data_IF_388632038697
#
_entry.id   IF_388632038697
#
_cell.length_a   1.000
_cell.length_b   1.000
_cell.length_c   1.000
_cell.angle_alpha   90.00
_cell.angle_beta   90.00
_cell.angle_gamma   90.00
#
_symmetry.space_group_name_H-M   'P 1'
#
loop_
_entity.id
_entity.type
_entity.pdbx_description
1 polymer ?
#
# COMPACT_ATOMS: atom_id res chain seq x y z
N UNK A 1 -18.84 9.05 8.19
CA UNK A 1 -18.65 7.87 7.85
C UNK A 1 -17.53 6.81 8.96
N UNK A 2 -17.96 6.24 10.09
CA UNK A 2 -16.63 5.76 10.96
C UNK A 2 -15.78 4.74 10.83
N UNK A 3 -14.57 5.22 10.42
CA UNK A 3 -13.18 4.24 10.13
C UNK A 3 -13.72 2.54 10.48
N UNK A 4 -14.13 2.50 11.42
CA UNK A 4 -14.68 1.13 11.72
C UNK A 4 -15.54 0.28 10.97
N UNK A 5 -16.18 0.68 10.28
CA UNK A 5 -17.04 -0.17 9.38
C UNK A 5 -16.30 -0.24 8.23
N UNK A 6 -15.25 0.93 7.42
CA UNK A 6 -14.40 0.53 6.59
C UNK A 6 -13.10 -0.06 6.84
N UNK A 7 -13.24 -1.20 7.79
CA UNK A 7 -12.27 -2.29 8.31
C UNK A 7 -12.73 -4.35 8.15
N UNK A 8 -13.94 -4.18 8.14
CA UNK A 8 -14.49 -5.09 8.25
C UNK A 8 -14.02 -6.15 7.04
N UNK A 9 -13.82 -5.94 5.83
CA UNK A 9 -13.14 -6.83 4.69
C UNK A 9 -11.66 -6.35 4.96
N UNK A 10 -11.21 -6.27 5.69
CA UNK A 10 -9.52 -6.61 5.98
C UNK A 10 -9.41 -7.10 6.93
N UNK A 11 -8.76 -8.71 6.71
CA UNK A 11 -8.16 -9.44 7.83
C UNK A 11 -6.97 -8.78 8.44
N UNK A 12 -7.05 -8.14 9.69
CA UNK A 12 -5.99 -7.24 10.24
C UNK A 12 -5.14 -8.47 10.79
N UNK A 13 -3.55 -8.09 10.70
CA UNK A 13 -2.66 -8.44 11.07
C UNK A 13 -2.28 -8.36 12.88
N UNK A 14 -2.97 -7.53 13.29
CA UNK A 14 -3.75 -7.02 14.72
C UNK A 14 -2.64 -5.46 15.23
N UNK A 15 -2.52 -5.49 16.22
CA UNK A 15 -2.14 -4.02 16.43
C UNK A 15 -0.77 -3.79 16.45
N UNK A 16 -0.07 -2.26 15.93
CA UNK A 16 1.18 -1.59 15.86
C UNK A 16 1.05 -1.01 16.90
N UNK A 17 2.10 0.55 17.32
CA UNK A 17 2.04 1.51 18.31
C UNK A 17 2.70 2.70 17.68
N UNK A 18 2.89 3.57 18.26
CA UNK A 18 3.06 4.96 17.68
C UNK A 18 4.52 4.64 17.77
N UNK A 19 5.25 4.30 18.56
CA UNK A 19 6.85 4.33 18.67
C UNK A 19 7.61 3.16 17.57
N UNK A 20 6.44 1.80 16.81
CA UNK A 20 7.19 1.10 15.91
C UNK A 20 6.98 1.88 14.55
N UNK A 21 6.02 2.63 14.09
CA UNK A 21 5.54 3.03 13.37
C UNK A 21 6.69 4.53 13.22
N UNK A 22 7.15 5.15 14.19
CA UNK A 22 7.95 6.12 14.17
C UNK A 22 9.72 5.61 14.14
N UNK A 23 10.22 4.16 15.25
CA UNK A 23 11.24 3.87 14.14
C UNK A 23 11.13 3.30 12.96
N UNK A 24 9.91 2.56 12.49
CA UNK A 24 10.01 2.45 10.79
C UNK A 24 10.27 3.85 9.78
N UNK A 25 9.27 5.01 10.26
CA UNK A 25 9.47 6.02 9.71
C UNK A 25 11.21 6.11 9.68
N UNK A 26 11.87 6.28 10.90
CA UNK A 26 13.52 6.84 11.01
C UNK A 26 14.01 5.95 9.85
N UNK A 27 13.88 4.50 10.27
CA UNK A 27 14.43 3.87 9.02
C UNK A 27 14.32 3.87 8.06
N UNK A 28 13.51 4.17 7.29
CA UNK A 28 12.64 4.00 6.09
C UNK A 28 13.03 6.16 5.69
N UNK A 29 13.19 6.98 6.71
CA UNK A 29 13.68 8.43 6.45
C UNK A 29 12.56 8.77 5.84
N UNK A 30 11.44 8.35 6.30
CA UNK A 30 10.01 8.54 5.60
C UNK A 30 9.10 9.70 7.10
N UNK A 31 8.39 10.10 6.29
CA UNK A 31 7.72 10.77 6.99
C UNK A 31 5.71 10.11 6.81
N UNK A 32 5.17 9.22 7.40
CA UNK A 32 3.66 8.82 6.58
C UNK A 32 2.39 10.17 7.31
N UNK A 33 2.06 9.94 5.77
CA UNK A 33 0.43 10.56 6.47
C UNK A 33 -0.26 10.19 7.42
N UNK A 34 -1.39 11.09 7.97
CA UNK A 34 -1.91 10.80 9.39
C UNK A 34 -3.16 9.79 8.97
N UNK A 35 -3.17 9.84 7.85
CA UNK A 35 -4.31 8.53 7.38
C UNK A 35 -3.73 7.45 7.58
N UNK A 36 -2.41 7.16 6.95
CA UNK A 36 -2.08 5.75 6.62
C UNK A 36 -1.58 5.44 7.88
N UNK A 37 -1.06 5.75 9.12
CA UNK A 37 -1.03 6.20 10.28
C UNK A 37 -2.02 5.32 11.26
N UNK A 38 -3.25 5.83 10.82
CA UNK A 38 -4.55 5.68 11.78
C UNK A 38 -4.77 4.12 11.36
N UNK A 39 -4.75 4.25 9.98
CA UNK A 39 -4.64 2.60 9.51
C UNK A 39 -3.42 1.71 10.21
N UNK A 40 -2.38 1.53 10.52
CA UNK A 40 -1.69 1.25 10.74
C UNK A 40 -1.92 0.74 12.47
N UNK A 41 -2.53 2.16 13.30
CA UNK A 41 -2.40 1.29 14.47
C UNK A 41 -3.80 0.73 14.76
N UNK A 42 -4.34 0.61 13.90
CA UNK A 42 -5.94 0.24 13.56
C UNK A 42 -5.87 -1.31 13.38
N UNK A 43 -5.32 -1.35 12.41
CA UNK A 43 -5.17 -2.90 11.39
C UNK A 43 -3.68 -3.56 11.46
N UNK A 44 -2.79 -2.65 11.85
CA UNK A 44 -0.87 -3.10 11.15
C UNK A 44 -1.05 -3.67 9.71
N UNK A 45 -2.15 -3.32 8.96
CA UNK A 45 -2.01 -3.87 7.79
C UNK A 45 -3.08 -4.93 7.82
N UNK A 46 -3.38 -6.25 7.20
CA UNK A 46 -4.07 -7.25 6.89
C UNK A 46 -4.35 -7.48 5.21
N UNK A 47 -4.89 -9.13 5.33
CA UNK A 47 -5.15 -9.14 3.99
C UNK A 47 -6.63 -8.98 3.99
N UNK A 48 -6.67 -8.77 2.57
CA UNK A 48 -8.09 -8.43 1.98
C UNK A 48 -9.02 -9.56 1.43
N UNK A 49 -10.72 -9.18 1.47
CA UNK A 49 -10.75 -10.89 1.15
C UNK A 49 -10.82 -10.53 -0.48
N UNK A 50 -10.52 -11.85 -1.27
CA UNK A 50 -10.56 -11.80 -2.71
C UNK A 50 -12.22 -12.29 -3.17
N UNK A 51 -12.72 -11.10 -3.13
CA UNK A 51 -14.03 -10.73 -3.68
C UNK A 51 -14.18 -9.61 -4.40
N UNK A 52 -15.68 -8.84 -5.18
CA UNK A 52 -15.12 -7.82 -6.12
C UNK A 52 -15.08 -6.66 -5.40
N UNK A 53 -15.23 -6.62 -3.94
CA UNK A 53 -14.78 -5.43 -3.30
C UNK A 53 -13.11 -4.60 -3.11
N UNK A 54 -12.26 -6.05 -3.70
CA UNK A 54 -10.47 -5.09 -3.87
C UNK A 54 -10.40 -4.95 -5.29
N UNK A 55 -11.10 -4.45 -6.03
CA UNK A 55 -11.13 -4.10 -7.58
C UNK A 55 -10.64 -2.77 -7.55
N UNK A 56 -9.57 -2.57 -8.25
CA UNK A 56 -8.95 -0.93 -8.19
C UNK A 56 -9.03 -0.98 -10.20
N UNK A 57 -9.84 0.18 -10.46
CA UNK A 57 -9.64 0.66 -12.42
C UNK A 57 -8.33 1.25 -11.99
N UNK A 58 -7.61 1.18 -12.95
CA UNK A 58 -6.04 1.66 -13.18
C UNK A 58 -6.26 2.86 -14.24
N UNK A 59 -6.84 4.20 -14.11
CA UNK A 59 -7.59 4.78 -15.06
C UNK A 59 -7.19 5.17 -16.15
N UNK A 60 -5.53 5.44 -15.82
CA UNK A 60 -4.24 5.83 -17.04
C UNK A 60 -4.48 4.73 -18.21
N UNK A 61 -4.15 3.15 -17.49
CA UNK A 61 -4.30 2.33 -18.63
C UNK A 61 -5.15 1.69 -18.80
N UNK A 62 -6.48 1.26 -18.46
CA UNK A 62 -7.98 1.09 -18.32
C UNK A 62 -8.12 -0.52 -17.88
N UNK A 63 -6.93 -0.67 -17.19
CA UNK A 63 -6.54 -2.03 -16.50
C UNK A 63 -7.37 -1.93 -14.71
N UNK A 64 -7.54 -3.40 -15.10
CA UNK A 64 -8.20 -3.77 -13.10
C UNK A 64 -6.81 -4.72 -12.40
N UNK A 65 -6.34 -3.85 -10.99
CA UNK A 65 -6.24 -4.76 -9.96
C UNK A 65 -7.08 -4.99 -9.30
N UNK A 66 -6.29 -6.39 -8.44
CA UNK A 66 -6.83 -6.24 -7.21
C UNK A 66 -6.03 -6.66 -5.96
N UNK A 67 -6.43 -5.75 -5.10
CA UNK A 67 -5.45 -5.91 -3.85
C UNK A 67 -5.70 -7.16 -3.13
N UNK A 68 -4.58 -7.82 -2.60
CA UNK A 68 -4.10 -8.92 -2.01
C UNK A 68 -3.96 -8.25 -0.30
N UNK A 69 -2.54 -7.84 -0.56
CA UNK A 69 -2.27 -7.41 1.35
C UNK A 69 -2.51 -6.39 1.12
N UNK A 70 -2.45 -6.16 2.53
CA UNK A 70 -1.52 -4.83 2.66
C UNK A 70 -0.60 -4.81 3.95
N UNK A 71 0.35 -4.24 3.63
CA UNK A 71 1.76 -5.02 4.72
C UNK A 71 1.69 -4.17 6.28
N UNK A 72 2.34 -4.42 7.40
CA UNK A 72 1.97 -3.96 8.79
C UNK A 72 3.64 -3.78 8.92
N UNK A 73 3.80 -3.07 10.07
CA UNK A 73 5.14 -2.78 10.51
C UNK A 73 5.26 -3.80 11.92
N UNK A 74 6.38 -4.37 11.47
CA UNK A 74 6.90 -5.53 12.46
C UNK A 74 6.47 -6.80 12.83
N UNK A 75 6.07 -7.37 11.73
CA UNK A 75 5.32 -8.65 11.51
C UNK A 75 6.06 -9.81 11.69
N UNK A 76 5.27 -10.62 12.36
CA UNK A 76 5.93 -12.07 12.30
C UNK A 76 6.05 -12.43 11.40
N UNK A 77 6.05 -12.70 10.15
CA UNK A 77 6.28 -13.21 8.71
C UNK A 77 6.65 -11.85 8.05
N UNK A 78 8.07 -11.87 7.36
CA UNK A 78 8.71 -10.82 6.95
C UNK A 78 8.16 -10.19 5.15
N UNK A 79 7.40 -11.77 4.83
CA UNK A 79 6.56 -11.55 3.41
C UNK A 79 5.62 -10.40 3.35
N UNK A 80 5.14 -10.53 5.07
CA UNK A 80 3.96 -9.40 4.92
C UNK A 80 4.23 -8.15 5.47
N UNK A 81 5.54 -7.36 5.68
CA UNK A 81 6.31 -6.59 6.33
C UNK A 81 6.80 -5.70 5.34
N UNK A 82 6.14 -4.30 6.02
CA UNK A 82 6.73 -3.04 5.21
C UNK A 82 8.33 -2.36 4.78
N UNK A 83 8.97 -3.19 6.11
CA UNK A 83 10.34 -2.59 6.38
C UNK A 83 11.22 -3.64 5.20
N UNK A 84 10.58 -4.81 5.47
CA UNK A 84 11.42 -5.84 4.42
C UNK A 84 11.26 -5.91 3.29
N UNK A 85 10.24 -5.06 2.31
CA UNK A 85 9.68 -5.33 0.77
C UNK A 85 10.30 -4.05 0.70
N UNK A 86 10.21 -2.70 1.35
CA UNK A 86 10.56 -1.19 1.07
C UNK A 86 12.26 -1.67 0.84
N UNK A 87 13.06 -2.17 1.51
CA UNK A 87 14.71 -2.43 2.18
C UNK A 87 15.14 -3.26 0.42
N UNK A 88 14.24 -4.20 0.53
CA UNK A 88 14.52 -4.94 -0.76
C UNK A 88 14.82 -4.30 -2.15
N UNK A 89 13.49 -3.25 -2.50
CA UNK A 89 13.52 -2.48 -3.36
C UNK A 89 14.38 -1.19 -3.21
N UNK A 90 14.54 -0.93 -2.70
CA UNK A 90 15.23 0.47 -2.41
C UNK A 90 15.90 0.97 -3.32
N UNK A 91 16.67 0.42 -4.07
CA UNK A 91 17.54 0.84 -5.39
C UNK A 91 16.67 0.97 -6.59
N UNK A 92 15.52 0.48 -6.68
CA UNK A 92 14.71 0.79 -8.19
C UNK A 92 13.56 1.37 -7.59
N UNK A 93 13.10 1.83 -6.03
CA UNK A 93 12.21 3.12 -5.84
C UNK A 93 12.65 4.62 -5.71
N UNK A 94 11.61 5.40 -5.92
CA UNK A 94 12.39 6.68 -6.02
C UNK A 94 12.04 7.00 -4.30
N UNK A 95 12.61 8.64 -4.40
CA UNK A 95 12.87 8.61 -2.88
C UNK A 95 12.05 8.91 -2.45
N UNK A 96 11.80 8.92 -0.94
CA UNK A 96 10.44 8.64 -0.28
C UNK A 96 9.27 8.08 -0.51
N UNK A 97 9.74 6.65 -1.55
CA UNK A 97 8.72 5.66 -2.07
C UNK A 97 8.76 4.60 -0.74
N UNK A 98 7.33 4.17 -0.29
CA UNK A 98 7.42 2.97 0.47
C UNK A 98 6.56 1.83 0.02
N UNK A 99 6.69 0.51 -0.05
CA UNK A 99 5.79 -0.67 -0.19
C UNK A 99 4.88 -0.50 1.27
N UNK A 100 3.78 -0.65 0.39
CA UNK A 100 2.52 -0.84 1.45
C UNK A 100 2.22 -1.46 1.47
N UNK A 101 2.12 -2.83 0.48
CA UNK A 101 0.95 -4.14 -0.02
C UNK A 101 1.00 -4.79 -1.17
N UNK A 102 0.32 -5.60 -1.86
CA UNK A 102 0.43 -5.88 -2.97
C UNK A 102 -1.02 -6.63 -3.62
N UNK A 103 -0.64 -6.81 -4.56
CA UNK A 103 -1.52 -7.44 -5.85
C UNK A 103 -1.93 -8.74 -6.10
N UNK A 104 -2.79 -8.97 -6.41
CA UNK A 104 -2.86 -10.38 -7.02
C UNK A 104 -2.10 -10.56 -9.05
N UNK A 105 -2.06 -9.62 -9.07
CA UNK A 105 -1.15 -9.32 -10.50
C UNK A 105 0.27 -9.39 -10.26
N UNK A 106 0.65 -9.63 -9.13
CA UNK A 106 2.04 -9.64 -9.48
C UNK A 106 3.01 -8.13 -9.00
N UNK A 107 2.21 -7.29 -8.64
CA UNK A 107 2.79 -6.04 -8.27
C UNK A 107 2.51 -5.44 -7.25
N UNK A 108 3.30 -3.91 -7.11
CA UNK A 108 3.51 -3.99 -5.83
C UNK A 108 1.87 -2.70 -5.37
N UNK A 109 2.11 -2.07 -3.87
CA UNK A 109 0.94 -1.17 -3.84
C UNK A 109 2.34 -0.27 -3.04
N UNK A 110 2.45 1.23 -3.98
CA UNK A 110 3.24 1.45 -3.03
C UNK A 110 2.76 3.61 -2.83
N UNK A 111 3.40 3.90 -1.68
CA UNK A 111 2.95 5.13 -1.39
C UNK A 111 4.32 6.08 -1.46
N UNK A 112 3.90 7.08 -2.02
CA UNK A 112 4.87 8.27 -2.27
C UNK A 112 4.52 9.41 -0.89
N UNK A 113 5.98 9.80 -0.26
CA UNK A 113 5.75 10.98 0.34
C UNK A 113 6.60 11.79 0.62
N UNK A 114 6.83 12.38 -0.30
CA UNK A 114 7.99 13.70 -0.85
C UNK A 114 7.36 14.66 -0.87
N UNK A 115 6.18 15.31 -0.80
CA UNK A 115 4.82 16.51 -0.84
C UNK A 115 4.82 16.91 -2.24
N UNK A 116 5.24 15.91 -3.05
CA UNK A 116 4.81 16.71 -4.38
C UNK A 116 4.17 15.86 -5.09
N UNK A 117 4.61 14.82 -5.14
CA UNK A 117 4.11 13.45 -5.90
C UNK A 117 3.35 12.17 -4.79
N UNK A 118 2.75 13.35 -3.64
CA UNK A 118 1.96 12.41 -2.02
C UNK A 118 1.10 11.76 -3.12
N UNK A 119 0.90 10.09 -2.68
CA UNK A 119 -0.53 9.38 -3.03
C UNK A 119 -0.17 8.13 -3.19
N UNK A 120 -1.27 7.61 -3.06
CA UNK A 120 -0.46 5.67 -3.57
C UNK A 120 -1.11 5.06 -4.87
N UNK A 121 0.09 4.10 -5.30
CA UNK A 121 -0.04 3.98 -6.97
C UNK A 121 0.69 2.97 -6.43
N UNK A 122 -0.17 1.63 -8.01
CA UNK A 122 0.59 0.67 -8.22
C UNK A 122 1.81 0.40 -8.95
N UNK A 123 3.00 -0.29 -8.64
CA UNK A 123 3.91 -0.48 -9.11
C UNK A 123 4.12 -1.88 -9.93
N UNK A 124 3.93 -1.86 -11.16
CA UNK A 124 3.94 -3.14 -11.73
C UNK A 124 6.08 -3.57 -12.02
N UNK A 125 6.19 -4.19 -11.30
CA UNK A 125 7.63 -4.38 -11.64
C UNK A 125 7.93 -5.46 -12.27
N UNK A 126 6.79 -6.54 -12.33
CA UNK A 126 7.16 -7.72 -12.96
C UNK A 126 6.84 -7.50 -14.21
N UNK A 127 6.15 -6.16 -14.62
CA UNK A 127 5.74 -5.76 -16.17
C UNK A 127 4.58 -7.07 -16.28
N UNK A 128 3.61 -6.73 -15.59
CA UNK A 128 2.74 -7.99 -16.17
C UNK A 128 1.86 -6.76 -17.04
N UNK A 129 1.65 -5.89 -17.04
CA UNK A 129 0.86 -4.99 -18.25
C UNK A 129 1.86 -4.77 -19.67
N UNK A 130 0.76 -4.95 -20.60
CA UNK A 130 1.91 -5.04 -21.93
C UNK A 130 2.26 -3.34 -22.28
N UNK A 131 1.52 -2.28 -21.54
CA UNK A 131 1.62 -0.78 -21.19
C UNK A 131 3.17 -0.44 -20.10
N UNK A 132 3.46 -1.40 -19.31
CA UNK A 132 4.73 -1.44 -18.28
C UNK A 132 5.93 -1.42 -19.04
N UNK A 133 6.98 -0.48 -19.02
CA UNK A 133 8.17 -0.95 -19.23
C UNK A 133 9.35 -0.07 -18.19
N UNK A 134 10.43 0.03 -18.17
CA UNK A 134 11.72 0.21 -17.93
C UNK A 134 11.48 1.42 -16.95
N UNK A 135 10.69 2.52 -18.43
CA UNK A 135 10.27 4.13 -17.91
C UNK A 135 8.70 4.38 -17.54
N UNK A 136 7.86 3.56 -17.68
CA UNK A 136 6.77 3.76 -17.27
C UNK A 136 5.74 2.57 -16.74
N UNK A 137 6.42 1.87 -15.50
CA UNK A 137 5.76 0.79 -14.57
C UNK A 137 4.87 0.75 -13.61
N UNK A 138 4.94 2.49 -12.86
CA UNK A 138 4.27 3.32 -11.94
C UNK A 138 2.94 3.70 -12.20
N UNK A 139 1.57 3.82 -11.55
CA UNK A 139 0.48 4.12 -12.04
C UNK A 139 -0.26 4.63 -10.72
N UNK A 140 -0.85 5.59 -11.04
CA UNK A 140 -1.50 6.83 -9.73
C UNK A 140 -2.90 5.75 -9.41
N UNK A 141 -3.24 5.39 -8.17
CA UNK A 141 -4.11 4.93 -8.14
C UNK A 141 -5.18 6.08 -7.30
N UNK A 142 -4.76 7.08 -6.29
CA UNK A 142 -5.70 8.25 -5.79
C UNK A 142 -4.47 8.82 -4.94
N UNK A 143 -4.80 10.18 -4.48
CA UNK A 143 -4.21 11.35 -4.05
C UNK A 143 -3.59 11.09 -2.61
N UNK A 144 -4.67 10.09 -1.64
CA UNK A 144 -4.12 10.03 -0.63
C UNK A 144 -4.41 8.63 0.07
N UNK A 145 -4.24 7.68 1.07
CA UNK A 145 -4.24 6.47 1.54
C UNK A 145 -5.57 6.68 1.87
N UNK A 146 -6.49 7.62 2.57
CA UNK A 146 -7.87 7.50 2.61
C UNK A 146 -8.65 7.31 1.59
N UNK A 147 -8.70 7.87 0.52
CA UNK A 147 -9.37 7.63 -0.66
C UNK A 147 -8.86 6.34 -1.26
N UNK A 148 -7.89 5.52 -1.30
CA UNK A 148 -7.32 4.22 -1.48
C UNK A 148 -8.16 3.48 -0.98
N UNK A 149 -7.71 3.39 0.49
CA UNK A 149 -9.18 2.59 0.96
C UNK A 149 -10.49 2.42 0.86
N UNK A 150 -10.98 3.80 0.07
CA UNK A 150 -12.32 3.81 -0.01
C UNK A 150 -12.82 3.19 -1.01
N UNK A 151 -12.07 2.88 -1.93
CA UNK A 151 -12.22 1.92 -3.60
C UNK A 151 -11.96 0.67 -3.19
N UNK A 152 -11.68 0.11 -2.13
CA UNK A 152 -11.32 -1.37 -1.64
C UNK A 152 -11.92 -1.95 -0.53
N UNK A 153 -12.62 -1.11 0.00
CA UNK A 153 -13.64 -1.52 1.51
C UNK A 153 -15.21 -1.11 0.96
N UNK A 154 -15.49 -1.23 -0.08
CA UNK A 154 -17.08 -0.95 -0.82
C UNK A 154 -17.88 -1.70 0.07
N UNK A 155 -18.82 -1.06 1.12
CA UNK A 155 -19.89 -1.23 1.95
C UNK A 155 -20.80 -0.61 1.91
#
# INVERSE_FOLDING_TARGET
MKLSLKTSAIKSFGKTDENDIKSLEKVLNIRFPNDYKDFLLKTNGGSILNDNTNEIVLKNIGKIINIDILYGVNTENSCFDIEYWTKKYIDDLFEKTVIIGDSLQNGFIVMICDGNNDGVYYYDDSYYFDESNDENNVYIISNNFTEFLDMIVKR
#
